data_IF_352901409053
#
_entry.id   IF_352901409053
#
_cell.length_a   1.000
_cell.length_b   1.000
_cell.length_c   1.000
_cell.angle_alpha   90.00
_cell.angle_beta   90.00
_cell.angle_gamma   90.00
#
_symmetry.space_group_name_H-M   'P 1'
#
loop_
_entity.id
_entity.type
_entity.pdbx_description
1 polymer ?
#
# COMPACT_ATOMS: atom_id res chain seq x y z
N UNK A 1 34.40 -0.20 -15.51
CA UNK A 1 32.43 -0.83 -15.15
C UNK A 1 32.52 0.49 -13.81
N UNK A 2 31.31 0.79 -13.92
CA UNK A 2 30.64 1.66 -13.06
C UNK A 2 29.31 1.38 -12.14
N UNK A 3 29.75 1.22 -10.61
CA UNK A 3 28.63 0.60 -10.08
C UNK A 3 27.97 1.67 -9.00
N UNK A 4 26.58 1.57 -9.32
CA UNK A 4 26.28 2.71 -8.12
C UNK A 4 25.27 1.90 -6.87
N UNK A 5 25.64 2.18 -5.72
CA UNK A 5 24.96 2.10 -4.56
C UNK A 5 23.87 2.86 -3.87
N UNK A 6 22.84 2.19 -4.08
CA UNK A 6 21.79 3.09 -3.30
C UNK A 6 21.26 2.33 -2.17
N UNK A 7 20.79 3.33 -1.21
CA UNK A 7 20.33 2.82 0.18
C UNK A 7 19.16 3.57 0.66
N UNK A 8 18.23 2.31 0.85
CA UNK A 8 16.48 2.79 0.72
C UNK A 8 16.20 2.74 2.58
N UNK A 9 15.49 3.45 2.62
CA UNK A 9 14.61 3.28 4.51
C UNK A 9 13.32 2.41 3.51
N UNK A 10 13.13 1.17 4.58
CA UNK A 10 11.90 0.23 5.10
C UNK A 10 11.01 0.64 5.56
N UNK A 11 9.85 0.70 4.89
CA UNK A 11 8.49 1.14 5.80
C UNK A 11 8.54 -0.29 6.31
N UNK A 12 7.89 -0.12 8.24
CA UNK A 12 7.45 -1.04 9.22
C UNK A 12 6.23 -1.22 8.42
N UNK A 13 5.48 -2.21 9.08
CA UNK A 13 4.44 -2.63 9.04
C UNK A 13 3.49 -1.80 10.14
N UNK A 14 2.60 -1.40 10.15
CA UNK A 14 1.48 -0.65 11.63
C UNK A 14 0.89 -1.42 12.24
N UNK A 15 1.25 -2.96 12.02
CA UNK A 15 0.37 -4.09 12.53
C UNK A 15 1.44 -4.99 13.39
N UNK A 16 2.62 -5.32 12.44
CA UNK A 16 3.49 -6.47 13.19
C UNK A 16 5.00 -6.24 12.89
N UNK A 17 5.02 -4.67 12.68
CA UNK A 17 6.25 -3.99 12.99
C UNK A 17 7.35 -4.46 12.38
N UNK A 18 7.42 -5.48 11.29
CA UNK A 18 8.27 -5.73 10.57
C UNK A 18 8.34 -5.40 9.21
N UNK A 19 9.91 -4.57 8.61
CA UNK A 19 10.15 -4.02 7.50
C UNK A 19 9.67 -4.84 6.03
N UNK A 20 8.76 -3.92 5.02
CA UNK A 20 8.15 -4.78 4.21
C UNK A 20 8.74 -4.69 2.87
N UNK A 21 8.47 -2.88 2.80
CA UNK A 21 9.16 -2.58 1.65
C UNK A 21 9.70 -1.15 1.84
N UNK A 22 10.30 -0.52 0.50
CA UNK A 22 11.15 0.68 0.70
C UNK A 22 9.76 1.68 0.98
N UNK A 23 10.08 2.85 1.50
CA UNK A 23 9.54 3.74 2.18
C UNK A 23 8.90 4.67 0.98
N UNK A 24 9.54 4.86 -0.01
CA UNK A 24 9.20 5.60 -1.25
C UNK A 24 8.35 4.85 -2.35
N UNK A 25 8.27 3.94 -2.23
CA UNK A 25 7.45 2.79 -2.90
C UNK A 25 5.97 2.85 -2.45
N UNK A 26 5.84 2.44 -0.87
CA UNK A 26 4.97 2.13 0.22
C UNK A 26 4.12 3.84 -0.09
N UNK A 27 5.05 5.01 -0.69
CA UNK A 27 4.36 6.33 -0.38
C UNK A 27 3.85 6.66 -2.16
N UNK A 28 4.65 6.01 -3.24
CA UNK A 28 4.01 6.26 -4.90
C UNK A 28 2.67 5.25 -4.74
N UNK A 29 2.78 4.07 -3.92
CA UNK A 29 1.74 3.31 -4.01
C UNK A 29 0.21 4.00 -3.73
N UNK A 30 0.49 4.72 -2.99
CA UNK A 30 -0.42 5.47 -2.48
C UNK A 30 -1.28 6.90 -3.12
N UNK A 31 0.07 7.33 -3.41
CA UNK A 31 -0.67 8.99 -4.96
C UNK A 31 -0.96 7.89 -6.07
N UNK A 32 -0.90 6.59 -6.43
CA UNK A 32 -1.20 6.33 -7.25
C UNK A 32 -2.84 5.90 -7.26
N UNK A 33 -2.91 5.07 -6.03
CA UNK A 33 -4.34 4.67 -5.94
C UNK A 33 -5.38 6.25 -5.41
N UNK A 34 -4.75 7.07 -5.34
CA UNK A 34 -5.57 8.27 -4.82
C UNK A 34 -5.76 9.13 -6.14
N UNK A 35 -4.86 9.02 -6.93
CA UNK A 35 -5.02 9.00 -8.61
C UNK A 35 -6.05 8.26 -9.32
N UNK A 36 -5.97 6.97 -9.35
CA UNK A 36 -7.02 6.18 -10.12
C UNK A 36 -8.75 6.22 -8.96
N UNK A 37 -8.67 7.01 -8.30
CA UNK A 37 -9.89 7.13 -7.61
C UNK A 37 -10.56 8.14 -7.63
N UNK A 38 -9.77 8.96 -8.37
CA UNK A 38 -10.25 10.91 -8.56
C UNK A 38 -9.99 11.02 -7.10
N UNK A 39 -9.38 11.18 -6.36
CA UNK A 39 -10.31 10.86 -4.74
C UNK A 39 -8.76 11.24 -3.79
N UNK A 40 -8.18 12.71 -4.21
CA UNK A 40 -7.91 13.43 -3.94
C UNK A 40 -7.16 13.55 -1.89
N UNK A 41 -8.44 13.51 -1.52
CA UNK A 41 -8.61 13.36 -0.24
C UNK A 41 -8.65 12.58 0.64
N UNK A 42 -8.79 11.03 -0.37
CA UNK A 42 -8.11 9.85 0.50
C UNK A 42 -6.86 9.75 0.62
N UNK A 43 -6.16 10.58 0.62
CA UNK A 43 -4.74 10.23 0.40
C UNK A 43 -4.21 10.12 1.90
N UNK A 44 -4.71 10.21 2.84
CA UNK A 44 -4.18 9.85 4.35
C UNK A 44 -4.56 8.52 4.45
N UNK A 45 -5.88 8.27 4.34
CA UNK A 45 -6.43 6.71 4.32
C UNK A 45 -5.65 5.90 3.54
N UNK A 46 -5.86 5.98 2.77
CA UNK A 46 -4.80 4.83 1.82
C UNK A 46 -3.35 5.05 2.10
N UNK A 47 -2.79 6.18 2.26
CA UNK A 47 -1.04 5.68 3.15
C UNK A 47 -1.35 4.67 4.16
N UNK A 48 -2.27 5.10 5.22
CA UNK A 48 -2.46 3.99 6.54
C UNK A 48 -2.83 2.66 5.97
N UNK A 49 -3.56 2.74 4.69
CA UNK A 49 -3.75 1.24 4.51
C UNK A 49 -2.05 0.64 3.41
N UNK A 50 -1.62 1.50 3.07
CA UNK A 50 -0.23 1.05 2.08
C UNK A 50 0.39 0.70 3.10
N UNK A 51 0.41 1.58 4.72
CA UNK A 51 0.98 1.07 5.92
C UNK A 51 1.26 -0.69 5.90
N UNK A 52 0.57 -1.09 5.63
CA UNK A 52 -0.14 -2.47 6.49
C UNK A 52 1.11 -3.27 5.54
N UNK A 53 1.20 -4.50 5.69
CA UNK A 53 2.31 -5.35 4.82
C UNK A 53 1.28 -6.59 4.69
N UNK A 54 1.62 -7.26 3.28
CA UNK A 54 0.61 -8.04 2.67
C UNK A 54 0.02 -9.22 3.29
N UNK A 55 1.16 -9.54 4.24
CA UNK A 55 0.60 -10.54 5.30
C UNK A 55 0.02 -10.57 6.21
N UNK A 56 -0.06 -9.75 6.23
CA UNK A 56 -1.32 -8.52 7.70
C UNK A 56 -2.64 -8.18 6.89
N UNK A 57 -2.22 -7.97 5.38
CA UNK A 57 -3.83 -7.64 4.56
C UNK A 57 -4.30 -8.85 4.17
N UNK A 58 -3.55 -10.10 4.16
CA UNK A 58 -4.45 -11.28 3.43
C UNK A 58 -4.70 -11.82 4.82
N UNK A 59 -4.24 -11.79 5.61
CA UNK A 59 -4.77 -12.38 7.08
C UNK A 59 -6.20 -11.72 7.78
N UNK A 60 -6.09 -10.69 7.62
CA UNK A 60 -7.17 -9.32 7.93
C UNK A 60 -8.59 -10.20 6.69
N UNK A 61 -8.15 -9.93 5.55
CA UNK A 61 -9.09 -11.10 4.64
C UNK A 61 -9.44 -12.48 5.04
N UNK A 62 -8.57 -12.81 5.21
CA UNK A 62 -8.99 -14.30 5.61
C UNK A 62 -9.77 -14.23 7.04
N UNK A 63 -9.45 -13.41 7.64
CA UNK A 63 -10.51 -13.23 9.39
C UNK A 63 -11.83 -12.24 8.97
N UNK A 64 -11.76 -11.75 8.65
CA UNK A 64 -12.72 -10.62 7.94
C UNK A 64 -13.88 -11.17 6.71
N UNK A 65 -14.55 -12.35 6.57
CA UNK A 65 -14.82 -12.82 5.20
C UNK A 65 -15.28 -12.09 4.37
N UNK A 66 -16.02 -10.98 4.86
CA UNK A 66 -17.35 -10.09 4.26
C UNK A 66 -17.20 -8.29 4.14
N UNK A 67 -15.73 -8.10 4.35
CA UNK A 67 -15.77 -6.20 4.15
C UNK A 67 -14.63 -5.83 3.48
N UNK A 68 -14.22 -6.13 1.78
CA UNK A 68 -13.40 -6.01 0.88
C UNK A 68 -14.30 -5.18 0.53
N UNK A 69 -14.07 -3.87 0.93
CA UNK A 69 -14.79 -2.80 -0.06
C UNK A 69 -13.90 -3.29 -1.83
N UNK A 70 -14.61 -3.01 -2.73
CA UNK A 70 -13.77 -3.59 -3.89
C UNK A 70 -12.56 -2.56 -4.34
N UNK A 71 -11.76 -2.88 -3.99
CA UNK A 71 -10.20 -2.37 -4.61
C UNK A 71 -10.40 -3.35 -6.23
N UNK A 72 -10.84 -2.30 -6.82
CA UNK A 72 -11.00 -3.07 -8.65
C UNK A 72 -12.25 -3.73 -9.11
N UNK A 73 -13.24 -2.96 -9.64
CA UNK A 73 -13.62 -3.16 -11.30
C UNK A 73 -13.96 -1.55 -11.23
N UNK A 74 -14.38 -0.95 -12.52
CA UNK A 74 -14.74 -0.50 -13.48
C UNK A 74 -13.85 0.34 -14.84
N UNK A 75 -12.81 -0.75 -14.87
CA UNK A 75 -13.02 -0.15 -16.79
C UNK A 75 -14.42 -0.72 -17.62
N UNK A 76 -15.21 0.40 -17.79
CA UNK A 76 -15.99 0.35 -19.04
C UNK A 76 -16.17 1.40 -20.12
N UNK A 77 -15.98 1.27 -20.89
CA UNK A 77 -16.08 2.09 -22.25
C UNK A 77 -17.25 3.39 -22.09
#
# INVERSE_FOLDING_TARGET
DLYTRATFHLQRCSRCERPFAPQKTVALAAELLAQQQNAPQNREMLRAQASVCPECKQRATLINDDTDVPLVAKEQL
#
